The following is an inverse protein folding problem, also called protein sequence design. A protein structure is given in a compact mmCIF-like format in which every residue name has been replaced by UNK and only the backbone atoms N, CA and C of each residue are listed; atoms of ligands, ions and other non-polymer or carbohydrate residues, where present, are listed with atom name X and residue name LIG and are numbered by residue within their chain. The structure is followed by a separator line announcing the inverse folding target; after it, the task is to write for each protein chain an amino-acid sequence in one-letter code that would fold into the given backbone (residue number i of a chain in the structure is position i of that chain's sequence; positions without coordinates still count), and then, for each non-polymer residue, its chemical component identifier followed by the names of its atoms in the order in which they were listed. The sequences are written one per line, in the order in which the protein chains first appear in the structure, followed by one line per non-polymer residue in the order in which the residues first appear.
data_IF_642176651828
#
_entry.id   IF_642176651828
#
_cell.length_a   1.000
_cell.length_b   1.000
_cell.length_c   1.000
_cell.angle_alpha   90.00
_cell.angle_beta   90.00
_cell.angle_gamma   90.00
#
_symmetry.space_group_name_H-M   'P 1'
#
loop_
_entity.id
_entity.type
_entity.pdbx_description
1 polymer ?
#
# COMPACT_ATOMS: atom_id res chain seq x y z
N UNK A 1 -7.68 29.07 -6.12
CA UNK A 1 -8.93 29.12 -7.05
C UNK A 1 -9.45 28.35 -6.91
N UNK A 2 -10.55 27.97 -6.42
CA UNK A 2 -11.50 27.06 -7.13
C UNK A 2 -12.03 26.93 -8.67
N UNK A 3 -11.62 26.56 -9.51
CA UNK A 3 -11.60 26.22 -10.99
C UNK A 3 -13.17 26.48 -10.97
N UNK A 4 -13.80 26.90 -11.51
CA UNK A 4 -15.29 27.10 -11.77
C UNK A 4 -15.66 25.43 -12.35
N UNK A 5 -16.83 24.41 -12.01
CA UNK A 5 -17.51 23.74 -12.14
C UNK A 5 -16.74 22.53 -11.93
N UNK A 6 -15.73 22.44 -10.24
CA UNK A 6 -16.15 21.24 -9.18
C UNK A 6 -17.02 21.81 -8.38
N UNK A 7 -18.29 20.69 -8.69
CA UNK A 7 -19.28 20.80 -7.68
C UNK A 7 -18.43 19.40 -6.95
N UNK A 8 -18.50 19.33 -5.73
CA UNK A 8 -18.06 18.18 -4.64
C UNK A 8 -19.04 17.62 -4.85
N UNK A 9 -18.62 16.63 -5.62
CA UNK A 9 -19.28 15.02 -5.88
C UNK A 9 -19.70 14.08 -4.67
N UNK A 10 -21.18 14.39 -4.04
CA UNK A 10 -21.59 13.80 -3.28
C UNK A 10 -21.16 11.67 -3.05
N UNK A 11 -20.08 11.38 -3.06
CA UNK A 11 -19.80 9.75 -3.32
C UNK A 11 -20.75 9.23 -2.38
N UNK A 12 -21.42 9.05 -1.61
CA UNK A 12 -22.23 8.38 -0.67
C UNK A 12 -23.93 8.77 -1.86
N UNK A 13 -24.16 9.68 -2.90
CA UNK A 13 -25.16 9.65 -3.44
C UNK A 13 -24.44 8.80 -5.34
N UNK A 14 -23.09 8.48 -5.14
CA UNK A 14 -23.17 7.68 -6.24
C UNK A 14 -23.57 6.77 -6.64
N UNK A 15 -24.08 5.79 -7.49
CA UNK A 15 -24.27 4.57 -8.20
C UNK A 15 -22.93 3.35 -7.72
N UNK A 16 -22.87 2.44 -7.79
CA UNK A 16 -21.83 1.72 -7.93
C UNK A 16 -20.86 1.78 -8.97
N UNK A 17 -21.62 1.77 -10.30
CA UNK A 17 -20.66 2.23 -11.40
C UNK A 17 -20.17 2.88 -11.68
N UNK A 18 -20.81 4.35 -10.55
CA UNK A 18 -20.15 5.93 -10.85
C UNK A 18 -18.79 5.75 -9.95
N UNK A 19 -19.10 4.73 -8.62
CA UNK A 19 -17.97 4.80 -8.13
C UNK A 19 -17.13 4.06 -8.40
N UNK A 20 -17.25 2.39 -9.61
CA UNK A 20 -15.89 1.71 -10.01
C UNK A 20 -15.52 2.94 -11.01
N UNK A 21 -16.54 3.39 -12.02
CA UNK A 21 -16.07 4.46 -13.08
C UNK A 21 -14.84 5.61 -12.08
N UNK A 22 -15.08 6.65 -11.23
CA UNK A 22 -14.36 7.28 -9.99
C UNK A 22 -13.05 6.78 -10.35
N UNK A 23 -13.04 5.43 -9.46
CA UNK A 23 -11.96 4.93 -9.51
C UNK A 23 -10.77 4.31 -10.37
N UNK A 24 -11.40 4.07 -11.39
CA UNK A 24 -10.38 4.02 -12.52
C UNK A 24 -9.97 5.36 -13.03
N UNK A 25 -10.68 6.64 -13.31
CA UNK A 25 -10.38 7.54 -13.55
C UNK A 25 -9.11 8.11 -12.38
N UNK A 26 -9.47 7.78 -11.02
CA UNK A 26 -8.54 8.41 -10.27
C UNK A 26 -7.08 7.73 -10.29
N UNK A 27 -7.34 6.16 -10.89
CA UNK A 27 -5.78 5.28 -11.22
C UNK A 27 -5.35 6.13 -12.44
N UNK A 28 -5.50 6.38 -13.38
CA UNK A 28 -4.85 7.24 -14.32
C UNK A 28 -4.59 8.40 -14.55
N UNK A 29 -5.01 9.04 -13.73
CA UNK A 29 -5.01 10.32 -13.22
C UNK A 29 -3.66 10.54 -12.35
N UNK A 30 -3.81 9.50 -11.42
CA UNK A 30 -2.39 9.57 -10.33
C UNK A 30 -0.81 8.95 -10.69
N UNK A 31 -1.44 8.40 -12.28
CA UNK A 31 -0.28 7.78 -13.10
C UNK A 31 -0.18 8.93 -14.44
N UNK A 32 -1.09 10.65 -14.35
CA UNK A 32 -0.64 11.51 -15.33
C UNK A 32 -0.94 10.71 -16.28
N UNK A 33 -1.64 10.03 -16.93
CA UNK A 33 -2.28 9.29 -18.42
C UNK A 33 -2.80 11.04 -19.06
N UNK A 34 -1.90 10.98 -20.45
CA UNK A 34 -2.48 11.54 -21.28
C UNK A 34 -2.15 11.45 -22.80
N UNK A 35 -2.44 11.99 -23.45
CA UNK A 35 -2.39 11.93 -24.99
C UNK A 35 -0.93 11.18 -25.94
N UNK A 36 -0.16 11.42 -24.98
CA UNK A 36 1.15 11.00 -25.11
C UNK A 36 1.58 9.35 -24.84
N UNK A 37 0.44 8.82 -23.96
CA UNK A 37 1.28 7.87 -23.45
C UNK A 37 0.78 6.41 -24.33
N UNK A 38 1.35 5.51 -23.92
CA UNK A 38 1.29 4.36 -24.32
C UNK A 38 1.04 3.60 -22.76
N UNK A 39 -0.04 2.94 -22.81
CA UNK A 39 -0.52 2.22 -21.07
C UNK A 39 -0.60 0.44 -21.59
N UNK A 40 0.28 0.25 -20.66
CA UNK A 40 0.39 -1.66 -20.68
C UNK A 40 -1.09 -1.87 -19.60
N UNK A 41 -1.67 -2.85 -19.68
CA UNK A 41 -2.30 -3.04 -18.47
C UNK A 41 -2.26 -4.76 -18.37
N UNK A 42 -2.15 -4.86 -17.55
CA UNK A 42 -1.49 -6.55 -16.99
C UNK A 42 -2.64 -6.73 -16.19
N UNK A 43 -3.34 -7.98 -16.20
CA UNK A 43 -4.71 -8.16 -15.70
C UNK A 43 -4.35 -9.63 -16.05
N UNK A 44 -5.54 -10.26 -14.97
CA UNK A 44 -6.55 -11.69 -14.82
C UNK A 44 -7.77 -11.37 -14.89
N UNK A 45 -8.41 -12.69 -15.66
CA UNK A 45 -9.98 -12.93 -16.10
C UNK A 45 -10.70 -12.49 -14.64
N UNK A 46 -10.29 -12.50 -13.19
CA UNK A 46 -11.23 -12.22 -12.69
C UNK A 46 -11.38 -10.88 -12.39
N UNK A 47 -10.54 -10.05 -12.86
CA UNK A 47 -10.39 -8.68 -12.54
C UNK A 47 -9.99 -7.84 -13.82
N UNK A 48 -10.68 -8.53 -15.11
CA UNK A 48 -10.79 -7.68 -16.58
C UNK A 48 -12.36 -6.60 -16.28
N UNK A 49 -12.96 -6.47 -15.58
CA UNK A 49 -13.86 -5.51 -15.37
C UNK A 49 -13.61 -4.44 -14.87
N UNK A 50 -12.35 -4.41 -13.99
CA UNK A 50 -11.44 -3.62 -13.44
C UNK A 50 -10.78 -2.04 -14.81
N UNK A 51 -10.30 -4.01 -15.16
CA UNK A 51 -9.25 -3.05 -15.77
C UNK A 51 -9.58 -2.53 -17.13
N UNK A 52 -10.83 -2.68 -17.51
CA UNK A 52 -11.64 -2.22 -18.64
C UNK A 52 -12.07 -0.93 -18.68
N UNK A 53 -12.27 -0.64 -17.23
CA UNK A 53 -12.85 0.48 -16.85
C UNK A 53 -11.30 1.39 -16.54
N UNK A 54 -10.11 1.10 -16.40
CA UNK A 54 -9.12 2.26 -16.78
C UNK A 54 -8.56 1.90 -17.88
N UNK A 55 -8.75 0.94 -18.96
CA UNK A 55 -8.38 1.40 -19.88
C UNK A 55 -9.39 1.92 -20.65
N UNK A 56 -10.54 2.30 -20.59
CA UNK A 56 -11.30 3.29 -21.06
C UNK A 56 -11.54 4.59 -20.38
N UNK A 57 -10.84 5.05 -19.45
CA UNK A 57 -10.66 6.07 -18.74
C UNK A 57 -9.04 6.50 -19.68
N UNK A 58 -8.15 6.08 -19.84
CA UNK A 58 -6.72 6.17 -20.38
C UNK A 58 -7.21 6.47 -21.84
N UNK A 59 -8.23 5.89 -22.70
CA UNK A 59 -8.62 5.74 -23.95
C UNK A 59 -8.99 7.29 -24.34
N UNK A 60 -10.00 7.34 -23.12
CA UNK A 60 -10.61 9.58 -23.07
C UNK A 60 -9.20 10.21 -22.92
N UNK A 61 -8.52 9.91 -22.38
CA UNK A 61 -7.30 10.86 -22.39
C UNK A 61 -6.67 10.92 -23.58
N UNK A 62 -7.37 9.57 -24.30
CA UNK A 62 -6.49 9.70 -25.63
C UNK A 62 -5.11 8.77 -26.02
N UNK A 63 -4.69 8.56 -24.58
CA UNK A 63 -3.74 7.36 -24.84
C UNK A 63 -4.58 6.10 -25.58
N UNK A 64 -2.78 4.96 -26.08
CA UNK A 64 -2.93 3.87 -26.53
C UNK A 64 -3.01 3.26 -25.64
N UNK A 65 -3.72 2.08 -25.33
CA UNK A 65 -3.97 0.99 -24.47
C UNK A 65 -3.67 -0.41 -25.02
N UNK A 66 -2.53 -0.98 -24.47
CA UNK A 66 -2.44 -2.73 -24.90
C UNK A 66 -3.05 -3.17 -22.75
N UNK A 67 -3.89 -3.99 -23.37
CA UNK A 67 -4.23 -5.26 -22.37
C UNK A 67 -3.79 -6.79 -21.99
N UNK A 68 -3.25 -7.55 -21.39
CA UNK A 68 -2.71 -8.80 -21.85
C UNK A 68 -3.20 -9.23 -19.79
N UNK A 69 -3.53 -10.67 -20.83
CA UNK A 69 -4.24 -11.62 -19.23
C UNK A 69 -2.88 -12.71 -18.80
N UNK A 70 -2.71 -12.23 -17.41
CA UNK A 70 -1.62 -13.25 -17.02
C UNK A 70 -1.58 -14.60 -17.06
N UNK A 71 -3.13 -15.47 -17.26
CA UNK A 71 -3.40 -16.52 -17.78
C UNK A 71 -3.13 -16.91 -19.17
N UNK A 72 -2.95 -15.94 -20.22
CA UNK A 72 -2.24 -16.23 -21.45
C UNK A 72 -0.67 -16.44 -21.33
N UNK A 73 0.17 -16.49 -19.94
CA UNK A 73 1.51 -16.44 -20.00
C UNK A 73 1.73 -17.51 -19.10
N UNK A 74 0.75 -18.78 -18.73
CA UNK A 74 0.55 -19.60 -18.35
C UNK A 74 -0.04 -19.98 -17.12
N UNK A 75 -0.12 -20.97 -16.19
CA UNK A 75 -1.07 -21.40 -15.35
C UNK A 75 -0.57 -20.26 -13.92
N UNK A 76 -2.23 -19.81 -13.11
CA UNK A 76 -1.60 -19.01 -11.96
C UNK A 76 -2.01 -20.32 -11.04
N UNK A 77 -0.55 -20.13 -9.58
CA UNK A 77 0.31 -18.72 -9.45
C UNK A 77 1.48 -18.96 -10.72
N UNK A 78 1.60 -17.63 -11.25
CA UNK A 78 3.30 -17.52 -12.44
C UNK A 78 4.20 -17.68 -11.27
N UNK A 79 5.04 -18.60 -11.36
CA UNK A 79 6.62 -18.23 -10.82
C UNK A 79 7.60 -17.38 -11.63
N UNK A 80 7.32 -17.62 -12.59
CA UNK A 80 8.08 -16.86 -13.48
C UNK A 80 8.24 -15.68 -14.50
N UNK A 81 8.65 -14.61 -14.62
CA UNK A 81 8.27 -13.86 -15.35
C UNK A 81 9.17 -13.61 -16.73
N UNK A 82 8.30 -14.37 -17.71
CA UNK A 82 8.33 -15.25 -19.01
C UNK A 82 8.85 -13.75 -19.77
N UNK A 83 9.37 -14.46 -20.60
CA UNK A 83 10.46 -14.67 -22.16
C UNK A 83 8.94 -13.23 -22.94
N UNK A 84 7.79 -14.25 -22.81
CA UNK A 84 6.96 -14.07 -23.72
C UNK A 84 6.46 -12.23 -23.30
N UNK A 85 6.18 -12.35 -21.96
CA UNK A 85 6.15 -10.90 -21.66
C UNK A 85 6.29 -10.21 -21.58
N UNK A 86 7.50 -10.64 -21.22
CA UNK A 86 9.04 -9.30 -21.46
C UNK A 86 8.98 -8.49 -22.92
N UNK A 87 8.84 -9.68 -24.09
CA UNK A 87 8.86 -9.35 -25.32
C UNK A 87 7.92 -8.93 -25.74
N UNK A 88 6.23 -9.10 -25.12
CA UNK A 88 5.28 -7.79 -25.54
C UNK A 88 4.97 -6.49 -24.55
N UNK A 89 5.99 -6.48 -23.29
CA UNK A 89 6.14 -5.00 -22.89
C UNK A 89 7.46 -4.68 -24.00
N UNK A 90 8.41 -4.76 -24.28
CA UNK A 90 9.48 -4.75 -25.22
C UNK A 90 8.89 -3.78 -26.46
N UNK A 91 8.01 -4.76 -26.96
CA UNK A 91 7.37 -4.06 -28.19
C UNK A 91 6.30 -3.12 -28.46
N UNK A 92 5.53 -3.17 -26.89
CA UNK A 92 4.59 -2.05 -26.75
C UNK A 92 4.68 -0.87 -26.66
N UNK A 93 6.11 -0.86 -26.31
CA UNK A 93 7.24 1.09 -25.48
C UNK A 93 6.17 1.43 -24.78
N UNK A 94 5.75 0.65 -23.41
CA UNK A 94 4.52 1.50 -22.60
C UNK A 94 5.60 2.65 -22.15
N UNK A 95 4.76 3.44 -21.80
CA UNK A 95 5.08 5.02 -20.91
C UNK A 95 4.08 4.69 -19.74
N UNK A 96 3.24 4.17 -19.50
CA UNK A 96 2.72 3.98 -18.49
C UNK A 96 2.09 2.58 -17.99
N UNK A 97 2.10 1.73 -17.11
CA UNK A 97 1.39 0.38 -17.11
C UNK A 97 0.68 0.33 -15.91
N UNK A 98 -0.11 -0.38 -15.68
CA UNK A 98 -0.96 -0.95 -14.32
C UNK A 98 -0.83 -2.54 -14.19
N UNK A 99 -0.77 -2.85 -13.51
CA UNK A 99 -0.74 -4.27 -12.85
C UNK A 99 -2.62 -4.07 -11.59
N UNK A 100 -3.25 -5.05 -12.40
CA UNK A 100 -4.78 -5.23 -11.71
C UNK A 100 -5.27 -6.48 -11.72
N UNK A 101 -5.04 -7.11 -10.96
CA UNK A 101 -5.03 -8.58 -10.48
C UNK A 101 -5.54 -8.76 -9.04
N UNK A 102 -5.70 -10.30 -9.06
CA UNK A 102 -6.18 -10.90 -7.90
C UNK A 102 -4.72 -11.44 -7.22
N UNK A 103 -4.88 -11.19 -5.62
CA UNK A 103 -3.13 -12.00 -5.30
C UNK A 103 -3.55 -13.33 -5.17
N UNK A 104 -1.99 -13.90 -5.74
CA UNK A 104 -2.33 -15.16 -5.31
C UNK A 104 -1.12 -16.14 -4.85
N UNK A 105 -1.19 -17.01 -4.08
CA UNK A 105 -0.05 -17.78 -3.07
C UNK A 105 1.32 -17.96 -4.07
N UNK A 106 2.27 -17.57 -3.74
CA UNK A 106 3.50 -18.05 -5.02
C UNK A 106 3.88 -16.97 -5.95
N UNK A 107 3.23 -16.15 -6.30
CA UNK A 107 2.99 -15.45 -7.51
C UNK A 107 4.12 -13.91 -7.11
N UNK A 108 4.75 -14.01 -6.04
CA UNK A 108 5.54 -12.57 -5.78
C UNK A 108 7.05 -13.35 -6.30
N UNK A 109 7.31 -14.39 -6.82
CA UNK A 109 8.31 -14.80 -7.75
C UNK A 109 8.79 -14.06 -9.25
N UNK A 110 6.96 -14.09 -10.13
CA UNK A 110 6.80 -13.58 -10.65
C UNK A 110 6.88 -12.30 -10.76
N UNK A 111 6.51 -11.10 -9.73
CA UNK A 111 6.13 -10.09 -9.53
C UNK A 111 7.97 -9.21 -9.59
N UNK A 112 8.39 -10.02 -8.65
CA UNK A 112 10.00 -9.54 -7.93
C UNK A 112 10.43 -9.44 -9.14
N UNK A 113 10.97 -9.49 -10.25
CA UNK A 113 11.71 -9.38 -10.89
C UNK A 113 11.03 -8.26 -12.51
N UNK A 114 9.55 -8.62 -12.53
CA UNK A 114 9.02 -7.51 -13.84
C UNK A 114 9.03 -6.29 -13.36
N UNK A 115 8.64 -6.20 -11.67
CA UNK A 115 8.86 -4.66 -11.34
C UNK A 115 9.63 -3.90 -11.60
N UNK A 116 10.85 -4.60 -10.92
CA UNK A 116 12.26 -3.38 -12.00
C UNK A 116 12.73 -3.18 -13.59
N UNK A 117 11.98 -4.57 -13.94
CA UNK A 117 11.90 -4.66 -15.25
C UNK A 117 11.48 -3.29 -16.31
N UNK A 118 9.94 -2.76 -15.63
CA UNK A 118 8.78 -1.99 -15.69
C UNK A 118 9.28 -0.32 -15.38
N UNK A 119 10.20 -0.54 -14.31
CA UNK A 119 10.25 0.83 -13.70
C UNK A 119 11.84 1.52 -14.24
N UNK A 120 12.92 0.92 -14.06
CA UNK A 120 14.20 0.93 -13.99
C UNK A 120 14.80 0.83 -15.67
N UNK A 121 14.33 -0.71 -16.29
CA UNK A 121 14.66 -0.78 -17.48
C UNK A 121 14.01 0.13 -18.59
N UNK A 122 12.47 -0.07 -18.35
CA UNK A 122 11.73 0.32 -19.24
C UNK A 122 11.15 1.90 -18.82
N UNK A 123 11.29 2.14 -17.54
CA UNK A 123 11.34 3.74 -17.24
C UNK A 123 9.66 3.97 -17.24
N UNK A 124 9.05 2.85 -17.34
CA UNK A 124 7.34 2.99 -16.78
C UNK A 124 7.30 3.82 -15.80
N UNK A 125 5.76 4.78 -15.55
CA UNK A 125 5.23 5.03 -14.58
C UNK A 125 4.19 3.96 -14.17
N UNK A 126 4.22 3.17 -13.14
CA UNK A 126 3.89 1.63 -12.84
C UNK A 126 2.49 2.28 -11.28
N UNK A 127 1.31 1.59 -11.54
CA UNK A 127 0.15 1.77 -11.01
C UNK A 127 -0.04 0.12 -10.38
N UNK A 128 0.50 -0.20 -9.36
CA UNK A 128 0.64 -1.56 -8.75
C UNK A 128 -0.54 -1.10 -7.82
N UNK A 129 -1.41 -2.72 -8.47
CA UNK A 129 -3.04 -2.42 -7.77
C UNK A 129 -3.45 -4.54 -7.23
N UNK A 130 -2.10 -4.86 -6.85
CA UNK A 130 -2.08 -6.17 -6.46
C UNK A 130 -3.92 -6.42 -5.66
N UNK A 131 -4.52 -7.29 -5.52
CA UNK A 131 -5.20 -7.71 -4.73
C UNK A 131 -6.81 -7.02 -4.91
N UNK A 132 -6.59 -5.92 -6.07
CA UNK A 132 -7.62 -4.85 -5.66
C UNK A 132 -9.34 -5.67 -6.36
N UNK A 133 -9.92 -4.91 -5.82
CA UNK A 133 -11.65 -5.39 -5.71
C UNK A 133 -12.64 -4.70 -6.20
N UNK A 134 -13.68 -4.50 -6.21
CA UNK A 134 -14.77 -3.53 -7.08
C UNK A 134 -15.01 -2.66 -5.15
N UNK A 135 -15.09 -3.08 -4.13
CA UNK A 135 -15.04 -2.63 -2.50
C UNK A 135 -13.93 -1.82 -2.43
N UNK A 136 -12.95 -1.73 -2.81
CA UNK A 136 -11.32 -1.43 -2.52
C UNK A 136 -11.63 0.01 -3.88
N UNK A 137 -11.89 -0.41 -5.19
CA UNK A 137 -12.51 0.91 -6.01
C UNK A 137 -13.26 1.80 -6.10
N UNK A 138 -14.19 1.28 -5.05
CA UNK A 138 -15.35 1.76 -4.75
C UNK A 138 -15.22 3.01 -3.32
N UNK A 139 -14.23 2.40 -2.53
CA UNK A 139 -13.78 3.11 -1.82
C UNK A 139 -12.36 3.95 -1.66
N UNK A 140 -11.13 3.27 -1.46
CA UNK A 140 -9.83 3.92 -1.61
C UNK A 140 -9.56 4.49 -2.39
N UNK A 141 -9.98 4.22 -3.65
CA UNK A 141 -9.69 4.62 -4.80
C UNK A 141 -10.58 5.78 -5.64
N UNK A 142 -11.65 6.04 -5.00
CA UNK A 142 -12.48 7.19 -5.02
C UNK A 142 -11.96 8.22 -4.38
N UNK A 143 -10.79 8.97 -3.24
CA UNK A 143 -10.55 9.26 -2.75
C UNK A 143 -10.25 10.75 -3.55
N UNK A 144 -10.41 11.86 -2.81
CA UNK A 144 -9.95 12.95 -3.67
C UNK A 144 -8.12 13.07 -3.30
N UNK A 145 -7.32 12.81 -4.65
CA UNK A 145 -5.97 12.29 -4.81
C UNK A 145 -5.06 13.90 -4.88
N UNK A 146 -5.75 14.80 -4.61
CA UNK A 146 -4.92 15.99 -4.45
C UNK A 146 -4.94 16.28 -3.03
N UNK A 147 -6.28 15.78 -2.40
CA UNK A 147 -6.05 15.87 -0.62
C UNK A 147 -4.92 15.03 -0.31
N UNK A 148 -4.94 14.00 -0.81
CA UNK A 148 -4.07 12.70 -0.35
C UNK A 148 -2.86 13.24 -0.54
N UNK A 149 -2.41 13.86 -1.88
CA UNK A 149 -1.04 14.45 -1.87
C UNK A 149 -0.63 15.41 -0.68
N UNK A 150 -1.70 16.49 -0.57
CA UNK A 150 -1.46 17.50 -0.21
C UNK A 150 -1.11 16.98 1.75
N UNK A 151 -2.13 16.29 2.07
CA UNK A 151 -1.81 15.86 3.40
C UNK A 151 -0.55 15.10 3.65
N UNK A 152 -0.38 13.86 3.05
CA UNK A 152 0.62 12.87 2.96
C UNK A 152 1.83 13.76 2.88
N UNK A 153 2.08 14.90 1.97
CA UNK A 153 3.57 15.88 2.17
C UNK A 153 3.51 16.34 3.53
N UNK A 154 2.50 17.17 3.75
CA UNK A 154 2.65 17.80 5.12
C UNK A 154 3.14 16.70 6.45
N UNK A 155 2.14 15.51 6.69
CA UNK A 155 3.06 14.40 7.25
C UNK A 155 3.89 14.46 7.21
N UNK A 156 4.75 13.73 6.30
CA UNK A 156 6.29 13.83 5.80
C UNK A 156 7.26 14.93 5.96
N UNK A 157 6.87 16.46 6.30
CA UNK A 157 7.13 17.43 6.99
C UNK A 157 7.35 17.40 7.88
N UNK A 158 6.29 16.85 8.71
CA UNK A 158 5.96 17.16 10.05
C UNK A 158 7.21 15.68 10.66
N UNK A 159 7.53 14.46 10.03
CA UNK A 159 8.21 12.96 10.48
C UNK A 159 9.22 13.36 9.99
N UNK A 160 10.37 13.59 9.06
CA UNK A 160 11.05 13.44 8.64
C UNK A 160 12.14 13.66 9.08
N UNK A 161 12.25 14.52 9.94
CA UNK A 161 13.06 14.86 11.48
C UNK A 161 13.05 14.13 12.62
N UNK A 162 11.48 13.50 12.71
CA UNK A 162 11.59 12.73 14.08
C UNK A 162 12.72 12.50 14.79
N UNK A 163 12.69 12.71 16.07
CA UNK A 163 13.48 11.67 16.97
C UNK A 163 12.85 10.89 17.69
N UNK A 164 11.57 11.01 17.94
CA UNK A 164 10.87 9.64 18.70
C UNK A 164 9.18 9.86 18.18
N UNK A 165 8.48 9.06 17.83
CA UNK A 165 6.76 8.70 17.62
C UNK A 165 6.42 8.23 18.78
N UNK A 166 5.52 8.54 19.19
CA UNK A 166 4.90 7.69 20.36
C UNK A 166 3.21 7.12 19.77
N UNK A 167 2.90 6.08 19.55
CA UNK A 167 1.02 6.32 19.28
C UNK A 167 0.99 4.89 19.98
N UNK A 168 -0.75 5.49 20.56
CA UNK A 168 -1.54 4.57 21.43
C UNK A 168 -2.36 4.36 20.43
N UNK A 169 -3.33 3.19 20.41
CA UNK A 169 -4.85 2.84 20.40
C UNK A 169 -6.02 2.45 20.91
N UNK A 170 -7.18 2.93 20.83
CA UNK A 170 -8.24 2.57 21.09
C UNK A 170 -8.33 1.50 21.79
N UNK A 171 -7.99 -0.02 21.51
CA UNK A 171 -7.52 -0.98 22.08
C UNK A 171 -6.70 -1.60 22.95
N UNK A 172 -5.63 -0.30 23.06
CA UNK A 172 -4.81 -0.61 23.62
C UNK A 172 -3.60 -0.84 23.42
N UNK A 173 -2.49 -0.34 22.34
CA UNK A 173 -1.44 -0.09 21.63
C UNK A 173 -0.78 1.28 22.41
N UNK A 174 0.21 0.51 22.48
CA UNK A 174 1.33 1.73 23.14
C UNK A 174 2.66 1.15 22.90
N UNK A 175 2.69 2.15 21.53
CA UNK A 175 4.49 1.91 20.78
C UNK A 175 5.42 3.62 21.01
N UNK A 176 6.53 3.24 21.40
CA UNK A 176 7.40 4.59 20.41
C UNK A 176 8.49 3.57 19.90
N UNK A 177 9.04 4.58 18.92
CA UNK A 177 9.89 4.56 17.87
C UNK A 177 10.72 5.60 17.94
N UNK A 178 11.78 5.34 17.66
CA UNK A 178 13.34 5.78 17.73
C UNK A 178 13.98 5.86 16.08
N UNK A 179 14.08 6.48 15.58
CA UNK A 179 14.85 6.57 13.98
C UNK A 179 16.21 7.28 13.91
N UNK A 180 16.74 6.22 12.78
CA UNK A 180 17.96 6.64 12.46
C UNK A 180 18.12 7.92 11.14
N UNK A 181 18.65 8.67 11.94
CA UNK A 181 18.46 10.08 10.67
C UNK A 181 19.47 9.99 9.15
N UNK A 182 19.85 8.94 9.11
CA UNK A 182 20.39 8.19 7.92
C UNK A 182 19.86 7.43 6.92
N UNK A 183 18.52 7.12 7.93
CA UNK A 183 17.81 6.12 6.98
C UNK A 183 16.40 7.20 6.55
N UNK A 184 15.65 6.72 5.18
CA UNK A 184 14.53 8.07 5.07
C UNK A 184 13.50 7.42 4.92
N UNK A 185 12.34 8.50 5.33
CA UNK A 185 11.38 8.45 4.95
C UNK A 185 10.74 8.83 3.95
N UNK A 186 9.84 8.00 3.01
CA UNK A 186 9.56 7.91 1.71
C UNK A 186 8.05 8.83 1.92
N UNK A 187 7.30 9.59 1.28
CA UNK A 187 6.16 10.18 0.64
C UNK A 187 5.70 9.19 -0.11
N UNK A 188 4.39 8.34 -0.20
CA UNK A 188 3.62 7.53 -0.60
C UNK A 188 2.28 8.58 -1.20
N UNK A 189 2.43 9.77 -2.19
CA UNK A 189 1.37 10.37 -2.12
C UNK A 189 0.46 10.27 -3.07
N UNK A 190 0.44 9.24 -4.16
CA UNK A 190 -0.67 8.90 -5.21
C UNK A 190 -0.66 9.78 -6.53
N UNK A 191 0.69 10.65 -6.67
CA UNK A 191 1.29 11.33 -7.69
C UNK A 191 2.29 10.79 -8.27
N UNK A 192 2.56 9.96 -9.60
CA UNK A 192 3.42 9.24 -9.78
C UNK A 192 3.61 9.97 -11.07
N UNK A 193 4.00 10.63 -11.74
CA UNK A 193 4.14 12.13 -12.89
C UNK A 193 5.51 11.67 -13.69
N UNK A 194 6.47 10.96 -12.49
CA UNK A 194 7.46 11.31 -13.54
C UNK A 194 8.07 9.80 -14.04
N UNK A 195 9.05 9.22 -14.81
CA UNK A 195 9.47 7.85 -15.70
C UNK A 195 10.42 7.38 -14.11
N UNK A 196 10.19 6.20 -14.75
CA UNK A 196 10.65 5.39 -13.39
C UNK A 196 9.95 5.47 -12.48
N UNK A 197 8.87 6.41 -11.72
CA UNK A 197 8.08 5.78 -10.46
C UNK A 197 7.18 5.25 -10.46
N UNK A 198 6.78 4.56 -9.09
CA UNK A 198 5.47 3.91 -8.97
C UNK A 198 5.35 3.91 -8.07
N UNK A 199 3.97 3.13 -7.02
CA UNK A 199 3.27 2.70 -6.09
C UNK A 199 2.32 1.87 -6.45
N UNK A 200 1.69 1.47 -5.30
CA UNK A 200 0.87 0.82 -4.79
C UNK A 200 -0.92 1.51 -5.10
N UNK A 201 -2.10 1.18 -5.67
CA UNK A 201 -2.82 2.37 -5.77
C UNK A 201 -4.18 1.54 -4.72
N UNK A 202 -4.74 1.68 -4.30
CA UNK A 202 -5.21 3.11 -3.60
C UNK A 202 -3.54 3.39 -2.69
N UNK A 203 -3.21 4.88 -2.92
CA UNK A 203 -1.87 5.26 -2.21
C UNK A 203 -2.42 6.52 -0.80
N UNK A 204 -1.72 6.71 0.25
CA UNK A 204 -1.40 7.23 0.87
C UNK A 204 -0.79 7.07 2.18
N UNK A 205 0.47 7.19 2.61
CA UNK A 205 1.11 7.01 3.51
C UNK A 205 2.54 7.99 3.24
N UNK A 206 2.87 7.83 4.53
CA UNK A 206 4.84 8.03 4.74
C UNK A 206 5.62 6.67 5.59
N UNK A 207 6.63 6.15 5.14
CA UNK A 207 7.16 5.17 5.46
C UNK A 207 8.66 5.42 5.97
N UNK A 208 9.32 4.70 6.85
CA UNK A 208 10.35 4.42 6.95
C UNK A 208 11.14 3.27 7.74
N UNK A 209 12.26 3.20 7.54
CA UNK A 209 12.26 1.86 8.50
C UNK A 209 12.75 2.43 9.89
N UNK A 210 12.53 1.79 11.11
CA UNK A 210 12.75 2.39 12.49
C UNK A 210 14.26 1.92 12.91
N UNK A 211 15.05 2.72 14.15
CA UNK A 211 16.01 2.75 14.45
C UNK A 211 15.47 1.43 15.68
N UNK A 212 14.26 1.85 16.36
CA UNK A 212 14.01 0.80 17.26
C UNK A 212 12.38 0.85 17.64
N UNK A 213 11.75 0.49 18.16
CA UNK A 213 10.11 0.06 18.46
C UNK A 213 10.25 -0.44 20.34
N UNK A 214 9.17 -0.19 20.86
CA UNK A 214 8.97 -0.78 22.05
C UNK A 214 7.85 -0.39 22.87
N UNK A 215 7.26 -1.54 23.40
CA UNK A 215 5.55 -1.13 23.77
C UNK A 215 5.46 -2.54 23.31
N UNK A 216 3.64 -2.14 22.80
CA UNK A 216 2.67 -2.81 22.39
C UNK A 216 1.80 -2.82 21.27
N UNK A 217 1.78 -3.55 20.77
CA UNK A 217 0.71 -3.33 19.36
C UNK A 217 -0.52 -4.33 19.67
N UNK A 218 -1.83 -3.73 19.56
CA UNK A 218 -2.87 -4.52 19.58
C UNK A 218 -3.22 -4.22 18.18
N UNK A 219 -2.94 -5.54 17.92
CA UNK A 219 -3.38 -5.65 15.92
C UNK A 219 -4.48 -6.16 15.72
N UNK A 220 -5.70 -5.20 14.32
CA UNK A 220 -6.67 -6.02 14.05
C UNK A 220 -6.71 -6.66 12.81
N UNK A 221 -5.54 -5.95 12.15
CA UNK A 221 -5.44 -6.61 10.89
C UNK A 221 -4.18 -7.02 10.43
N UNK A 222 -3.60 -8.17 9.86
CA UNK A 222 -2.24 -8.55 9.81
C UNK A 222 -2.39 -8.55 8.56
N UNK A 223 -0.89 -8.16 7.42
CA UNK A 223 -0.83 -8.59 6.27
C UNK A 223 -0.17 -9.68 5.49
N UNK A 224 0.71 -9.61 4.98
CA UNK A 224 0.98 -11.05 4.07
C UNK A 224 -0.37 -12.26 3.46
N UNK A 225 -0.53 -13.31 3.51
CA UNK A 225 -1.13 -13.96 3.78
C UNK A 225 -2.46 -14.14 4.54
N UNK A 226 -1.97 -13.81 5.64
CA UNK A 226 -3.17 -13.22 6.68
C UNK A 226 -4.25 -12.48 6.36
N UNK A 227 -3.84 -11.68 6.20
CA UNK A 227 -5.01 -10.46 5.49
C UNK A 227 -6.21 -11.60 4.63
N UNK A 228 -5.93 -11.98 3.47
CA UNK A 228 -6.33 -12.90 2.67
C UNK A 228 -7.22 -14.27 3.43
N UNK A 229 -7.17 -14.75 4.59
CA UNK A 229 -7.61 -15.71 5.20
C UNK A 229 -8.11 -15.20 6.55
N UNK A 230 -8.12 -14.44 7.01
CA UNK A 230 -8.27 -13.66 8.08
C UNK A 230 -9.55 -12.50 7.83
N UNK A 231 -9.14 -11.64 7.06
CA UNK A 231 -9.90 -10.22 6.84
C UNK A 231 -9.38 -9.26 8.12
N UNK A 232 -10.24 -8.77 8.86
CA UNK A 232 -10.17 -8.01 10.27
C UNK A 232 -10.52 -8.80 11.29
N UNK A 233 -9.67 -9.24 12.14
CA UNK A 233 -9.74 -10.34 13.17
C UNK A 233 -11.10 -9.80 13.94
N UNK A 234 -11.16 -11.66 14.34
CA UNK A 234 -12.22 -11.01 15.30
C UNK A 234 -11.58 -10.83 16.88
N UNK A 235 -10.67 -11.26 17.35
CA UNK A 235 -9.60 -10.93 18.73
C UNK A 235 -8.58 -10.79 18.28
N UNK A 236 -7.95 -9.50 18.26
CA UNK A 236 -6.81 -9.03 17.99
C UNK A 236 -5.56 -9.66 18.40
N UNK A 237 -4.52 -9.34 17.48
CA UNK A 237 -3.40 -10.37 18.02
C UNK A 237 -2.22 -9.70 18.79
N UNK A 238 -1.88 -9.51 19.67
CA UNK A 238 -1.48 -8.97 21.15
C UNK A 238 0.23 -9.05 20.80
N UNK A 239 1.36 -7.62 19.96
CA UNK A 239 2.58 -7.99 20.07
C UNK A 239 3.49 -7.43 21.20
N UNK A 240 4.12 -7.72 21.59
CA UNK A 240 5.26 -7.22 22.15
C UNK A 240 6.57 -7.19 22.13
N UNK A 241 7.01 -5.54 21.65
CA UNK A 241 8.36 -5.56 20.94
C UNK A 241 9.32 -4.83 22.05
N UNK A 242 10.48 -4.96 21.93
CA UNK A 242 11.84 -4.54 22.40
C UNK A 242 12.67 -3.88 21.82
N UNK A 243 13.74 -3.28 21.50
CA UNK A 243 14.65 -2.57 20.69
C UNK A 243 14.46 -3.40 19.07
N UNK A 244 13.05 -3.03 18.93
CA UNK A 244 12.75 -3.30 17.36
C UNK A 244 12.21 -4.87 17.14
N UNK A 245 12.46 -5.52 18.31
CA UNK A 245 11.94 -7.29 18.52
C UNK A 245 10.57 -7.48 18.50
N UNK A 246 9.96 -8.08 17.87
CA UNK A 246 9.41 -9.28 19.05
C UNK A 246 9.64 -10.19 19.95
N UNK A 247 9.15 -9.48 21.34
CA UNK A 247 9.22 -10.60 22.21
C UNK A 247 8.11 -11.88 22.76
N UNK A 248 7.04 -11.69 22.31
CA UNK A 248 6.04 -12.29 22.28
C UNK A 248 4.91 -11.66 21.65
N UNK A 249 3.67 -13.29 21.53
CA UNK A 249 2.77 -13.19 20.44
C UNK A 249 1.85 -13.63 21.53
N UNK A 250 0.70 -12.86 21.63
CA UNK A 250 -0.66 -13.28 22.52
C UNK A 250 -1.84 -12.98 21.73
N UNK A 251 -2.84 -13.23 22.22
CA UNK A 251 -4.36 -13.19 21.91
C UNK A 251 -5.18 -14.41 22.45
N UNK A 252 -6.26 -14.11 22.12
CA UNK A 252 -7.51 -15.06 22.19
C UNK A 252 -7.56 -16.31 21.69
N UNK A 253 -7.33 -16.11 20.56
CA UNK A 253 -7.55 -17.42 19.32
C UNK A 253 -5.81 -18.18 19.58
N UNK A 254 -5.58 -18.69 20.45
CA UNK A 254 -4.47 -19.96 20.70
C UNK A 254 -4.04 -19.92 18.88
N UNK A 255 -4.81 -20.41 18.33
CA UNK A 255 -4.56 -21.17 16.94
C UNK A 255 -3.87 -20.31 15.94
N UNK A 256 -4.26 -18.50 16.02
CA UNK A 256 -4.17 -17.86 15.46
C UNK A 256 -2.40 -17.38 16.07
N UNK A 257 -2.74 -16.95 16.64
CA UNK A 257 -1.57 -16.73 17.65
C UNK A 257 -0.36 -17.49 16.95
N UNK A 258 -0.40 -19.26 17.17
CA UNK A 258 0.45 -19.78 17.13
C UNK A 258 1.10 -19.60 15.59
N UNK A 259 0.50 -19.77 14.45
CA UNK A 259 0.59 -19.03 13.02
C UNK A 259 1.22 -18.32 13.15
N UNK A 260 0.61 -16.49 13.20
CA UNK A 260 1.68 -15.67 13.63
C UNK A 260 3.01 -16.20 14.13
N UNK A 261 3.45 -16.57 15.58
CA UNK A 261 4.15 -17.04 15.89
C UNK A 261 5.23 -17.41 15.08
N UNK A 262 4.83 -18.36 14.47
CA UNK A 262 5.76 -19.57 13.64
C UNK A 262 6.14 -19.02 12.58
N UNK A 263 5.54 -17.86 12.16
CA UNK A 263 5.61 -17.34 10.41
C UNK A 263 6.46 -16.29 10.98
N UNK A 264 6.65 -15.16 11.86
CA UNK A 264 7.05 -14.11 11.89
C UNK A 264 8.91 -14.72 12.98
N UNK A 265 8.94 -15.58 13.68
CA UNK A 265 10.15 -16.35 13.76
C UNK A 265 10.71 -17.27 12.98
N UNK A 266 9.82 -17.51 11.72
CA UNK A 266 10.28 -19.01 10.54
C UNK A 266 11.88 -18.68 10.02
N UNK A 267 12.23 -16.90 10.11
CA UNK A 267 13.49 -16.83 8.84
C UNK A 267 14.35 -15.70 9.58
N UNK A 268 15.77 -15.23 10.02
CA UNK A 268 16.35 -14.38 10.27
C UNK A 268 15.64 -13.02 10.10
N UNK A 269 15.55 -11.58 11.03
CA UNK A 269 14.73 -11.02 11.02
C UNK A 269 13.37 -10.71 10.57
N UNK A 270 12.35 -11.88 10.76
CA UNK A 270 11.03 -11.89 10.66
C UNK A 270 10.47 -11.27 11.71
N UNK A 271 10.90 -11.34 12.74
CA UNK A 271 10.37 -10.63 13.83
C UNK A 271 11.01 -9.01 14.21
N UNK A 272 11.70 -8.41 13.57
CA UNK A 272 12.32 -7.20 13.53
C UNK A 272 11.47 -6.36 12.68
N UNK A 273 11.14 -5.26 13.65
CA UNK A 273 9.95 -4.02 13.11
C UNK A 273 10.76 -3.22 11.94
N UNK A 274 10.76 -3.53 10.24
CA UNK A 274 11.49 -2.83 9.62
C UNK A 274 10.87 -1.74 8.54
N UNK A 275 9.16 -1.58 8.95
CA UNK A 275 8.64 -0.53 8.50
C UNK A 275 8.10 -0.20 9.62
N UNK A 276 7.82 1.53 9.76
CA UNK A 276 6.96 1.83 10.11
C UNK A 276 6.32 3.33 10.00
N UNK A 277 5.04 2.98 9.67
CA UNK A 277 4.35 4.42 8.75
C UNK A 277 3.04 4.49 9.32
N UNK A 278 2.58 5.72 8.48
CA UNK A 278 0.98 6.48 8.76
C UNK A 278 0.64 6.17 7.42
N UNK A 279 -0.70 6.18 7.72
CA UNK A 279 -1.65 6.33 6.76
C UNK A 279 -2.27 7.45 6.52
N UNK A 280 -2.37 8.00 5.77
CA UNK A 280 -2.44 9.51 5.03
C UNK A 280 -4.38 9.86 4.10
N UNK A 281 -4.45 8.36 3.50
CA UNK A 281 -5.52 8.79 2.77
C UNK A 281 -7.23 8.75 3.59
N UNK A 282 -7.53 9.63 3.80
CA UNK A 282 -8.21 10.62 5.00
C UNK A 282 -9.66 10.01 4.73
N UNK A 283 -10.38 9.71 3.55
CA UNK A 283 -11.49 9.35 3.41
C UNK A 283 -11.89 8.11 4.08
N UNK A 284 -11.00 7.12 4.40
CA UNK A 284 -10.75 5.74 5.32
C UNK A 284 -11.44 5.76 6.19
N UNK A 285 -12.55 5.51 6.90
CA UNK A 285 -12.88 5.88 8.41
C UNK A 285 -12.98 4.25 9.11
N UNK A 286 -12.84 3.27 8.14
CA UNK A 286 -12.87 1.93 9.01
C UNK A 286 -11.97 0.69 8.18
N UNK A 287 -11.58 -0.41 8.65
CA UNK A 287 -10.85 -1.24 8.25
C UNK A 287 -11.60 -2.09 7.55
N UNK A 288 -11.28 -2.68 6.20
CA UNK A 288 -11.82 -4.00 5.18
C UNK A 288 -11.83 -4.77 5.34
N UNK A 289 -10.17 -5.28 5.73
CA UNK A 289 -9.57 -6.40 5.77
C UNK A 289 -8.90 -6.64 4.16
N UNK A 290 -8.99 -5.83 3.64
CA UNK A 290 -8.11 -5.88 2.07
C UNK A 290 -7.08 -5.08 2.86
N UNK A 291 -5.91 -5.68 2.72
CA UNK A 291 -4.51 -5.23 2.62
C UNK A 291 -4.24 -3.65 2.05
N UNK A 292 -4.92 -3.98 0.94
CA UNK A 292 -4.25 -2.87 0.02
C UNK A 292 -5.04 -1.55 0.12
N UNK A 293 -5.88 -1.11 0.54
CA UNK A 293 -6.43 0.01 1.24
C UNK A 293 -6.17 -0.09 2.52
N UNK A 294 -6.28 -0.88 4.10
CA UNK A 294 -6.59 -0.94 5.27
C UNK A 294 -4.87 -0.44 5.68
N UNK A 295 -4.00 -0.69 4.83
CA UNK A 295 -2.57 -0.22 5.40
C UNK A 295 -1.95 1.81 5.06
N UNK A 296 -3.47 2.27 4.09
CA UNK A 296 -3.66 3.44 4.00
C UNK A 296 -3.97 4.12 4.77
N UNK A 297 -4.89 4.01 5.44
CA UNK A 297 -6.27 4.14 6.43
C UNK A 297 -5.74 5.45 7.33
N UNK A 298 -5.60 6.30 7.49
CA UNK A 298 -5.06 7.04 9.15
C UNK A 298 -5.04 5.93 10.29
N UNK A 299 -3.37 6.32 10.77
CA UNK A 299 -3.02 5.68 11.84
C UNK A 299 -1.70 4.86 11.50
N UNK A 300 -1.68 4.14 12.61
CA UNK A 300 -0.19 3.61 12.21
C UNK A 300 -0.02 2.09 11.35
N UNK A 301 0.54 2.28 10.85
CA UNK A 301 1.15 0.50 10.52
C UNK A 301 2.80 -0.29 10.85
N UNK A 302 2.82 -0.99 11.11
CA UNK A 302 4.13 -1.82 11.36
C UNK A 302 4.52 -2.42 10.32
N UNK A 303 5.60 -3.04 9.68
CA UNK A 303 5.88 -4.49 9.34
C UNK A 303 7.26 -4.62 9.71
N UNK A 304 6.75 -6.22 9.89
CA UNK A 304 8.00 -6.86 10.44
C UNK A 304 8.67 -7.80 9.73
N UNK A 305 9.83 -7.76 9.55
CA UNK A 305 10.62 -8.23 8.11
C UNK A 305 11.25 -7.00 7.22
N UNK A 306 11.24 -7.28 6.48
CA UNK A 306 12.02 -6.68 5.05
C UNK A 306 12.10 -5.25 5.20
N UNK A 307 12.90 -4.33 5.55
CA UNK A 307 12.88 -2.48 5.56
C UNK A 307 13.14 -1.80 4.49
N UNK A 308 12.98 -2.67 3.06
CA UNK A 308 13.00 -1.79 1.86
C UNK A 308 14.22 -1.01 1.92
N UNK A 309 15.19 -1.89 2.06
CA UNK A 309 16.37 -1.04 2.06
C UNK A 309 17.08 0.38 0.93
N UNK A 310 16.48 -0.08 -0.56
CA UNK A 310 16.98 0.03 -1.67
C UNK A 310 15.68 1.25 -1.58
N UNK A 311 14.88 1.60 -0.78
CA UNK A 311 14.29 3.03 -0.79
C UNK A 311 14.60 3.82 0.90
N UNK A 312 14.72 2.81 1.73
CA UNK A 312 15.20 3.65 3.41
C UNK A 312 16.51 3.72 3.76
N UNK A 313 17.17 3.18 3.02
CA UNK A 313 18.71 3.01 3.42
C UNK A 313 18.80 2.45 4.86
N UNK A 314 18.30 1.35 4.96
CA UNK A 314 18.83 0.43 6.15
C UNK A 314 19.37 -0.49 5.80
N UNK A 315 20.48 -0.59 6.80
CA UNK A 315 21.33 -1.31 6.41
C UNK A 315 21.41 -3.33 6.94
N UNK A 316 19.91 -3.91 6.76
CA UNK A 316 19.67 -4.84 6.69
C UNK A 316 18.62 -5.59 5.81
N UNK A 317 18.24 -6.49 6.05
CA UNK A 317 17.15 -6.96 4.93
C UNK A 317 16.44 -8.66 5.79
N UNK A 318 15.51 -9.01 5.42
CA UNK A 318 14.68 -9.83 5.91
C UNK A 318 13.91 -10.78 4.33
N UNK A 319 13.59 -12.12 4.59
CA UNK A 319 12.97 -12.43 3.57
C UNK A 319 11.06 -12.50 3.64
N UNK A 320 10.84 -11.85 4.95
CA UNK A 320 9.64 -11.91 4.64
C UNK A 320 9.33 -10.33 5.25
N UNK A 321 8.18 -9.65 5.06
CA UNK A 321 7.10 -8.33 5.29
C UNK A 321 5.88 -8.53 5.48
N UNK A 322 5.75 -8.49 6.96
CA UNK A 322 4.25 -8.51 7.60
C UNK A 322 3.67 -7.44 7.93
N UNK A 323 2.65 -6.32 7.51
CA UNK A 323 2.38 -5.48 8.15
C UNK A 323 1.13 -5.67 9.24
N UNK A 324 1.55 -5.00 10.17
CA UNK A 324 -0.03 -5.04 11.73
C UNK A 324 -0.12 -3.87 11.33
N UNK A 325 -1.97 -4.10 11.51
CA UNK A 325 -2.53 -2.74 11.79
C UNK A 325 -3.48 -2.91 12.87
N UNK A 326 -2.90 -1.85 14.22
CA UNK A 326 -3.92 -1.31 15.03
C UNK A 326 -4.98 -0.12 14.88
N UNK A 327 -5.82 -0.43 14.74
CA UNK A 327 -7.08 1.15 14.35
C UNK A 327 -6.90 1.75 15.73
N UNK A 328 -7.97 3.04 15.07
CA UNK A 328 -8.04 4.07 16.45
C UNK A 328 -6.91 4.34 16.86
N UNK A 329 -5.69 5.32 16.26
CA UNK A 329 -4.25 5.55 16.75
C UNK A 329 -4.80 7.31 16.96
N UNK A 330 -3.49 7.38 18.44
CA UNK A 330 -3.10 8.52 18.51
C UNK A 330 -1.82 8.41 18.41
N UNK A 331 -1.46 9.73 17.81
CA UNK A 331 -0.05 10.27 17.04
C UNK A 331 0.58 11.01 17.79
N UNK A 332 2.07 11.02 18.08
CA UNK A 332 2.73 11.94 19.07
C UNK A 332 4.25 12.43 18.10
N UNK A 333 4.10 13.41 17.46
CA UNK A 333 5.98 13.48 16.84
C UNK A 333 6.50 14.68 18.25
N UNK A 334 7.74 13.90 18.91
CA UNK A 334 8.80 14.80 19.43
C UNK A 334 7.75 15.61 20.46
N UNK A 335 6.67 14.86 20.68
CA UNK A 335 5.99 15.72 21.82
C UNK A 335 4.40 16.48 21.33
N UNK A 336 4.70 16.41 19.77
CA UNK A 336 3.66 17.05 19.12
C UNK A 336 2.32 16.24 18.57
N UNK A 337 1.69 16.42 19.32
CA UNK A 337 -0.02 15.67 19.06
C UNK A 337 -0.05 15.91 17.07
N UNK A 338 -0.09 15.38 16.54
CA UNK A 338 -0.88 15.12 14.83
C UNK A 338 -2.10 14.66 14.45
N UNK A 339 -2.34 13.22 14.78
CA UNK A 339 -3.33 12.73 15.13
C UNK A 339 -3.96 12.70 16.25
N UNK A 340 -5.49 12.20 16.67
CA UNK A 340 -6.05 12.03 18.03
C UNK A 340 -7.23 11.11 17.16
N UNK A 341 -7.21 9.81 18.16
CA UNK A 341 -8.87 9.03 17.84
C UNK A 341 -8.20 8.92 16.53
N UNK A 342 -7.92 8.74 15.65
CA UNK A 342 -7.52 8.24 14.27
C UNK A 342 -7.97 9.75 12.80
N UNK A 343 -7.76 10.89 13.89
CA UNK A 343 -8.24 11.86 12.92
C UNK A 343 -7.17 12.96 13.26
N UNK A 344 -6.56 12.99 12.14
CA UNK A 344 -5.11 14.51 11.97
C UNK A 344 -6.01 15.80 12.70
N UNK A 345 -4.76 16.28 13.67
CA UNK A 345 -5.04 17.03 13.96
C UNK A 345 -4.10 18.49 13.17
N UNK A 346 -3.67 18.10 12.03
CA UNK A 346 -3.05 19.20 11.43
C UNK A 346 -3.45 20.32 10.41
#
# INVERSE_FOLDING_TARGET
STLPGRETLDIASMTFEERLQMGAENAVRCMGVGASDRVFIITDFEREHIARRVAMAALERHADVTVRFLEHYGERPLTVFSEELRNDLINARPTVSFYIATAKPGEITFRLPMLPFLVNELRVRHGHMIGIDDEVMMEGMCADYDEVFSVTNQVYDLVRNAKTIHVTSAKGSDVTATFNKDWKWIPCHGRYHEAGKWGNLPEGEVFTAPATVDGVLVCDVLGDFFSSKYGVLEQPIILTVKDGYITDVSGENAAVVEEVRSYLFSTPNGNRAGEFAIGTLTSLTQLSGNLLQDEKMPGLHVAFGNPYPEFTGADWKAKIHVDVIPSVCTIEVDGRVIMRDGHFTI
#
